data_IF_651647670963
#
_entry.id   IF_651647670963
#
_cell.length_a   1.000
_cell.length_b   1.000
_cell.length_c   1.000
_cell.angle_alpha   90.00
_cell.angle_beta   90.00
_cell.angle_gamma   90.00
#
_symmetry.space_group_name_H-M   'P 1'
#
loop_
_entity.id
_entity.type
_entity.pdbx_description
1 polymer ?
#
# COMPACT_ATOMS: atom_id res chain seq x y z
N UNK A 1 7.26 -3.74 -6.92
CA UNK A 1 6.32 -4.17 -6.01
C UNK A 1 4.92 -5.09 -6.44
N UNK A 2 4.89 -6.44 -6.10
CA UNK A 2 3.75 -7.05 -6.62
C UNK A 2 2.88 -7.09 -5.74
N UNK A 3 1.18 -6.45 -5.88
CA UNK A 3 0.18 -6.09 -5.25
C UNK A 3 -0.48 -6.86 -5.45
N UNK A 4 -1.33 -8.16 -4.67
CA UNK A 4 -2.02 -8.82 -5.41
C UNK A 4 -3.57 -8.84 -4.51
N UNK A 5 -4.69 -8.52 -5.34
CA UNK A 5 -5.87 -8.15 -4.24
C UNK A 5 -6.38 -10.06 -4.54
N UNK A 6 -7.11 -11.14 -3.49
CA UNK A 6 -7.30 -12.13 -3.71
C UNK A 6 -8.54 -11.92 -2.71
N UNK A 7 -10.01 -12.12 -3.15
CA UNK A 7 -10.67 -12.78 -2.33
C UNK A 7 -10.66 -14.30 -1.64
N UNK A 8 -10.61 -13.99 -0.17
CA UNK A 8 -10.51 -15.26 0.62
C UNK A 8 -12.25 -15.97 0.98
N UNK A 9 -12.29 -16.82 0.85
CA UNK A 9 -13.19 -17.89 1.62
C UNK A 9 -13.29 -18.30 2.82
N UNK A 10 -13.05 -18.09 3.86
CA UNK A 10 -12.33 -18.55 5.13
C UNK A 10 -14.02 -18.48 5.94
N UNK A 11 -14.80 -19.93 5.68
CA UNK A 11 -16.43 -19.88 6.47
C UNK A 11 -17.52 -18.98 6.14
N UNK A 12 -17.79 -18.65 5.18
CA UNK A 12 -19.00 -17.59 5.39
C UNK A 12 -19.14 -16.09 4.92
N UNK A 13 -17.95 -15.74 5.27
CA UNK A 13 -17.91 -14.16 5.49
C UNK A 13 -17.16 -13.69 4.86
N UNK A 14 -17.11 -13.43 3.08
CA UNK A 14 -16.43 -12.60 2.16
C UNK A 14 -15.47 -11.72 2.61
N UNK A 15 -14.17 -11.87 2.62
CA UNK A 15 -12.72 -11.60 3.47
C UNK A 15 -11.87 -11.31 1.95
N UNK A 16 -11.68 -10.18 2.34
CA UNK A 16 -10.30 -9.76 1.14
C UNK A 16 -8.87 -9.25 1.84
N UNK A 17 -8.07 -10.20 0.86
CA UNK A 17 -6.82 -10.12 1.64
C UNK A 17 -5.88 -9.87 0.15
N UNK A 18 -5.42 -8.74 1.03
CA UNK A 18 -4.02 -7.90 0.13
C UNK A 18 -3.22 -8.21 0.35
N UNK A 19 -2.19 -9.25 -0.47
CA UNK A 19 -1.02 -9.14 -0.64
C UNK A 19 0.25 -7.95 -0.93
N UNK A 20 1.34 -7.99 0.00
CA UNK A 20 2.06 -6.97 -0.65
C UNK A 20 3.19 -7.49 -0.57
N UNK A 21 3.93 -8.12 -1.33
CA UNK A 21 5.05 -9.21 -1.13
C UNK A 21 5.24 -9.32 -0.25
N UNK A 22 5.99 -9.71 0.79
CA UNK A 22 5.96 -10.29 2.08
C UNK A 22 4.46 -10.16 3.31
N UNK A 23 3.57 -8.81 2.82
CA UNK A 23 3.14 -8.48 3.81
C UNK A 23 1.62 -8.41 3.79
N UNK A 24 1.22 -9.53 4.01
CA UNK A 24 -0.37 -9.57 4.12
C UNK A 24 -1.39 -9.07 4.73
N UNK A 25 -2.46 -8.20 4.17
CA UNK A 25 -3.39 -7.16 5.15
C UNK A 25 -4.55 -8.00 4.49
N UNK A 26 -5.78 -8.55 5.89
CA UNK A 26 -6.65 -8.71 5.66
C UNK A 26 -7.91 -7.79 5.62
N UNK A 27 -9.04 -7.66 4.70
CA UNK A 27 -9.95 -7.02 5.61
C UNK A 27 -11.30 -7.24 5.24
N UNK A 28 -12.70 -6.56 5.44
CA UNK A 28 -13.75 -7.43 5.09
C UNK A 28 -14.47 -6.99 4.19
N UNK A 29 -13.93 -6.45 3.37
CA UNK A 29 -15.11 -5.96 2.32
C UNK A 29 -13.63 -5.20 1.05
N UNK A 30 -14.05 -5.41 -0.14
CA UNK A 30 -13.58 -5.04 -1.70
C UNK A 30 -13.39 -3.72 -1.90
N UNK A 31 -13.96 -2.92 -0.97
CA UNK A 31 -13.93 -1.37 -1.29
C UNK A 31 -13.12 -0.92 -0.76
N UNK A 32 -12.63 -1.39 0.45
CA UNK A 32 -11.98 -1.21 1.37
C UNK A 32 -9.73 -1.47 1.15
N UNK A 33 -10.25 -2.95 0.69
CA UNK A 33 -9.06 -3.56 0.37
C UNK A 33 -8.50 -2.55 -1.34
N UNK A 34 -9.54 -2.42 -2.07
CA UNK A 34 -9.04 -1.13 -3.53
C UNK A 34 -8.91 0.12 -2.80
N UNK A 35 -9.55 0.75 -2.33
CA UNK A 35 -9.04 1.67 -1.28
C UNK A 35 -7.63 2.06 -0.45
N UNK A 36 -7.39 0.39 -0.09
CA UNK A 36 -5.97 0.47 0.32
C UNK A 36 -4.85 0.47 -0.59
N UNK A 37 -5.03 -0.43 -1.84
CA UNK A 37 -4.25 -0.43 -3.01
C UNK A 37 -3.95 0.30 -3.54
N UNK A 38 -5.11 1.13 -3.99
CA UNK A 38 -5.17 2.81 -4.81
C UNK A 38 -4.26 3.69 -3.97
N UNK A 39 -4.52 3.65 -2.49
CA UNK A 39 -3.85 4.59 -1.62
C UNK A 39 -2.27 4.43 -1.44
N UNK A 40 -1.81 3.12 -1.62
CA UNK A 40 -0.61 3.14 -1.83
C UNK A 40 0.25 2.87 -3.44
N UNK A 41 -0.76 2.12 -4.39
CA UNK A 41 -0.18 2.71 -5.82
C UNK A 41 0.25 4.60 -5.50
N UNK A 42 -1.03 5.35 -4.92
CA UNK A 42 -0.85 6.45 -5.16
C UNK A 42 0.44 7.18 -4.27
N UNK A 43 0.88 6.50 -3.15
CA UNK A 43 2.09 6.78 -2.68
C UNK A 43 3.33 6.54 -3.58
N UNK A 44 3.30 5.08 -4.17
CA UNK A 44 4.41 4.62 -4.47
C UNK A 44 4.61 5.51 -5.91
N UNK A 45 3.67 6.20 -6.80
CA UNK A 45 3.66 6.52 -7.90
C UNK A 45 3.60 8.06 -7.51
N UNK A 46 3.53 8.21 -6.38
CA UNK A 46 3.75 9.83 -5.89
C UNK A 46 4.99 10.04 -6.41
N UNK A 47 5.42 11.30 -7.25
CA UNK A 47 6.81 11.84 -6.75
C UNK A 47 6.99 11.99 -5.99
N UNK A 48 7.98 11.62 -5.36
CA UNK A 48 8.53 11.83 -4.03
C UNK A 48 9.56 12.83 -4.34
N UNK A 49 8.88 14.28 -4.88
CA UNK A 49 9.79 15.72 -4.52
C UNK A 49 10.30 15.90 -3.24
N UNK A 50 11.43 15.13 -3.03
CA UNK A 50 12.47 15.51 -2.08
C UNK A 50 12.69 17.13 -2.16
N UNK A 51 12.40 17.51 -1.10
CA UNK A 51 12.38 19.11 -1.13
C UNK A 51 13.66 19.38 -1.29
N UNK A 52 14.30 20.17 -2.54
CA UNK A 52 15.23 20.56 -2.60
C UNK A 52 15.79 21.49 -1.51
N UNK A 53 16.51 20.70 -0.37
CA UNK A 53 17.10 21.00 0.72
C UNK A 53 18.76 21.51 0.23
N UNK A 54 18.42 23.24 -0.08
CA UNK A 54 19.62 23.19 -0.08
C UNK A 54 20.83 23.14 1.13
N UNK A 55 22.00 22.22 0.72
CA UNK A 55 22.79 22.08 1.32
C UNK A 55 22.88 21.76 2.72
N UNK A 56 22.60 20.79 3.12
CA UNK A 56 22.74 20.35 4.76
C UNK A 56 24.64 20.33 4.78
N UNK A 57 25.13 21.18 4.43
CA UNK A 57 26.45 21.12 3.99
C UNK A 57 27.49 21.99 5.35
N UNK A 58 28.15 21.19 6.33
CA UNK A 58 29.31 21.47 7.36
C UNK A 58 28.82 22.00 8.57
N UNK A 59 28.14 20.99 9.73
CA UNK A 59 28.77 21.01 11.26
C UNK A 59 30.13 20.80 11.35
N UNK A 60 31.08 21.92 11.54
CA UNK A 60 32.42 22.23 11.67
C UNK A 60 32.89 22.36 12.95
#
# INVERSE_FOLDING_TARGET
MKIVVQAQDQGGKRRWQVRLDQHCVNFRSEEEAHQFVARLQARLSAPHALPDWPEQRKAG
#
